data_IF_402781257636
#
_entry.id   IF_402781257636
#
_cell.length_a   1.000
_cell.length_b   1.000
_cell.length_c   1.000
_cell.angle_alpha   90.00
_cell.angle_beta   90.00
_cell.angle_gamma   90.00
#
_symmetry.space_group_name_H-M   'P 1'
#
loop_
_entity.id
_entity.type
_entity.pdbx_description
1 polymer ?
#
# COMPACT_ATOMS: atom_id res chain seq x y z
N UNK A 1 2.20 -4.64 -26.79
CA UNK A 1 3.09 -4.31 -25.69
C UNK A 1 2.78 -2.97 -25.62
N UNK A 2 2.53 -1.93 -25.95
CA UNK A 2 2.52 -0.13 -26.09
C UNK A 2 0.70 0.12 -25.70
N UNK A 3 -0.13 -0.65 -25.77
CA UNK A 3 -1.35 -0.21 -25.14
C UNK A 3 -1.46 -0.68 -23.68
N UNK A 4 -0.54 -1.75 -23.31
CA UNK A 4 -0.83 -1.87 -21.50
C UNK A 4 0.14 -1.00 -20.83
N UNK A 5 0.73 -0.63 -21.66
CA UNK A 5 1.86 0.23 -20.75
C UNK A 5 1.37 2.03 -20.58
N UNK A 6 0.22 2.38 -21.62
CA UNK A 6 0.00 3.76 -21.66
C UNK A 6 -1.60 3.39 -20.85
N UNK A 7 -2.41 2.00 -20.43
CA UNK A 7 -3.25 1.90 -19.54
C UNK A 7 -2.82 2.23 -18.10
N UNK A 8 -1.66 1.75 -17.89
CA UNK A 8 -1.07 1.77 -16.40
C UNK A 8 -0.75 3.56 -16.17
N UNK A 9 -0.12 4.40 -17.29
CA UNK A 9 -0.02 5.43 -16.88
C UNK A 9 -1.16 6.24 -16.85
N UNK A 10 -2.58 5.85 -17.52
CA UNK A 10 -4.11 6.90 -17.30
C UNK A 10 -4.24 6.30 -15.75
N UNK A 11 -4.10 5.28 -15.12
CA UNK A 11 -4.28 5.30 -13.60
C UNK A 11 -3.52 6.11 -12.79
N UNK A 12 -1.99 6.19 -13.22
CA UNK A 12 -1.37 7.31 -12.41
C UNK A 12 -2.16 8.29 -12.55
N UNK A 13 -2.28 9.15 -13.28
CA UNK A 13 -2.78 10.68 -13.78
C UNK A 13 -4.46 10.16 -13.01
N UNK A 14 -4.97 9.22 -12.91
CA UNK A 14 -6.32 9.14 -12.52
C UNK A 14 -6.34 9.73 -11.17
N UNK A 15 -5.42 8.94 -10.55
CA UNK A 15 -5.44 8.97 -9.12
C UNK A 15 -4.94 10.26 -8.59
N UNK A 16 -3.85 10.57 -9.23
CA UNK A 16 -3.79 12.16 -9.08
C UNK A 16 -4.19 13.22 -8.69
N UNK A 17 -5.09 12.98 -10.02
CA UNK A 17 -6.30 14.37 -10.21
C UNK A 17 -7.28 14.12 -9.10
N UNK A 18 -7.53 12.95 -8.71
CA UNK A 18 -8.83 12.37 -7.68
C UNK A 18 -8.32 13.13 -6.88
N UNK A 19 -6.89 12.79 -5.83
CA UNK A 19 -6.45 13.25 -4.80
C UNK A 19 -6.43 14.78 -4.91
N UNK A 20 -5.92 15.72 -5.64
CA UNK A 20 -5.65 16.84 -5.75
C UNK A 20 -7.58 17.39 -5.95
N UNK A 21 -8.12 16.99 -6.39
CA UNK A 21 -9.33 17.31 -6.34
C UNK A 21 -10.50 17.14 -5.05
N UNK A 22 -9.52 15.86 -4.32
CA UNK A 22 -10.37 15.75 -2.94
C UNK A 22 -9.74 16.97 -1.93
N UNK A 23 -8.45 16.83 -2.29
CA UNK A 23 -7.55 18.02 -1.13
C UNK A 23 -8.21 19.52 -1.69
N UNK A 24 -8.30 19.84 -2.94
CA UNK A 24 -9.34 21.47 -2.65
C UNK A 24 -10.72 21.19 -2.61
N UNK A 25 -11.44 20.09 -2.40
CA UNK A 25 -12.59 20.02 -1.91
C UNK A 25 -12.61 20.00 0.00
N UNK A 26 -11.69 19.29 0.33
CA UNK A 26 -11.30 19.10 2.05
C UNK A 26 -11.22 20.56 2.26
N UNK A 27 -10.47 21.55 1.49
CA UNK A 27 -9.75 22.68 2.05
C UNK A 27 -11.20 23.67 1.70
N UNK A 28 -12.27 23.61 1.04
CA UNK A 28 -13.45 24.00 1.01
C UNK A 28 -14.44 24.17 2.00
N UNK A 29 -14.50 22.41 2.49
CA UNK A 29 -15.07 22.16 4.07
C UNK A 29 -14.05 22.51 5.12
N UNK A 30 -12.79 23.21 5.26
CA UNK A 30 -12.00 23.25 6.36
C UNK A 30 -12.57 24.97 6.61
N UNK A 31 -12.49 25.15 7.84
CA UNK A 31 -12.67 26.63 8.89
C UNK A 31 -12.08 27.28 8.27
N UNK A 32 -10.10 26.96 8.06
CA UNK A 32 -9.43 27.73 8.12
C UNK A 32 -9.51 28.50 7.37
N UNK A 33 -8.68 29.56 7.13
CA UNK A 33 -8.36 30.62 5.90
C UNK A 33 -7.69 30.00 4.98
N UNK A 34 -7.92 30.33 3.42
CA UNK A 34 -7.09 29.66 2.80
C UNK A 34 -5.60 30.05 2.58
N UNK A 35 -4.40 29.21 3.51
CA UNK A 35 -3.38 29.46 3.25
C UNK A 35 -2.26 28.49 2.47
N UNK A 36 -1.10 28.37 2.00
CA UNK A 36 -0.50 27.70 2.07
C UNK A 36 -0.42 26.76 2.88
N UNK A 37 -0.12 26.54 4.11
CA UNK A 37 0.07 25.51 5.51
C UNK A 37 -0.99 24.95 5.28
N UNK A 38 -2.73 25.23 5.05
CA UNK A 38 -4.09 24.78 4.90
C UNK A 38 -4.36 23.94 4.02
N UNK A 39 -3.83 23.63 2.89
CA UNK A 39 -3.37 23.15 1.57
C UNK A 39 -2.51 21.95 1.90
N UNK A 40 -1.30 21.82 2.42
CA UNK A 40 -0.51 21.16 2.86
C UNK A 40 -0.90 20.17 3.60
N UNK A 41 -1.64 20.69 4.78
CA UNK A 41 -2.36 19.98 5.68
C UNK A 41 -3.68 19.08 5.15
N UNK A 42 -4.29 19.57 4.31
CA UNK A 42 -5.72 18.94 3.73
C UNK A 42 -4.92 17.81 2.73
N UNK A 43 -4.30 18.36 2.05
CA UNK A 43 -3.11 17.17 1.23
C UNK A 43 -2.72 15.77 1.98
N UNK A 44 -1.75 16.16 3.15
CA UNK A 44 -0.91 14.97 4.05
C UNK A 44 -2.43 14.51 4.57
N UNK A 45 -3.60 14.99 5.07
CA UNK A 45 -4.57 14.03 5.64
C UNK A 45 -4.92 13.20 4.24
N UNK A 46 -5.32 13.80 2.59
CA UNK A 46 -6.46 12.67 1.61
C UNK A 46 -5.16 11.57 1.71
N UNK A 47 -3.66 12.20 1.35
CA UNK A 47 -3.28 11.33 0.76
C UNK A 47 -3.13 10.18 1.66
N UNK A 48 -2.83 10.53 3.63
CA UNK A 48 -2.48 9.34 4.40
C UNK A 48 -3.98 9.04 4.29
N UNK A 49 -5.12 9.16 3.90
CA UNK A 49 -6.49 8.34 4.06
C UNK A 49 -6.33 7.52 2.91
N UNK A 50 -5.68 7.91 1.50
CA UNK A 50 -5.51 6.81 0.51
C UNK A 50 -4.87 6.24 0.32
N UNK A 51 -3.71 6.26 0.91
CA UNK A 51 -2.62 5.48 1.34
C UNK A 51 -2.76 4.40 1.99
N UNK A 52 -3.84 4.47 3.28
CA UNK A 52 -4.38 3.35 4.06
C UNK A 52 -5.30 2.56 3.54
N UNK A 53 -5.99 3.15 2.41
CA UNK A 53 -6.79 2.73 1.65
C UNK A 53 -5.98 1.09 0.91
N UNK A 54 -5.53 2.15 0.10
CA UNK A 54 -4.17 1.13 -0.65
C UNK A 54 -3.72 -0.07 0.07
N UNK A 55 -2.90 0.15 1.09
CA UNK A 55 -2.76 -0.83 2.00
C UNK A 55 -3.33 -1.85 2.72
N UNK A 56 -4.61 -1.36 2.92
CA UNK A 56 -5.66 -2.16 3.21
C UNK A 56 -6.33 -3.22 1.83
N UNK A 57 -6.27 -2.52 0.76
CA UNK A 57 -6.59 -3.18 -0.06
C UNK A 57 -5.71 -4.14 -1.00
N UNK A 58 -4.07 -4.21 -0.68
CA UNK A 58 -2.90 -4.48 -0.58
C UNK A 58 -3.22 -5.77 -0.03
N UNK A 59 -3.39 -5.40 1.74
CA UNK A 59 -3.57 -6.85 2.44
C UNK A 59 -4.09 -8.16 2.78
N UNK A 60 -5.33 -7.22 2.15
CA UNK A 60 -6.69 -8.11 1.80
C UNK A 60 -7.12 -9.40 0.67
N UNK A 61 -6.09 -8.47 -0.91
CA UNK A 61 -6.10 -9.30 -1.44
C UNK A 61 -4.48 -9.63 -2.37
N UNK A 62 -3.45 -8.88 -1.73
CA UNK A 62 -2.48 -9.41 -1.62
C UNK A 62 -2.20 -11.09 -0.59
N UNK A 63 -2.76 -11.64 -0.28
CA UNK A 63 -2.73 -12.64 0.13
C UNK A 63 -1.40 -12.29 1.36
N UNK A 64 -0.93 -11.07 2.07
CA UNK A 64 0.09 -10.59 2.56
C UNK A 64 0.10 -11.30 4.18
N UNK A 65 -1.25 -11.84 4.80
CA UNK A 65 -0.76 -12.68 5.86
C UNK A 65 -0.63 -14.17 5.04
N UNK A 66 -0.92 -14.55 4.23
CA UNK A 66 -0.55 -15.95 4.03
C UNK A 66 0.86 -16.13 3.56
N UNK A 67 1.98 -15.11 3.14
CA UNK A 67 3.11 -15.17 3.28
C UNK A 67 3.92 -14.90 4.93
N UNK A 68 3.15 -13.71 5.67
CA UNK A 68 3.21 -13.73 6.98
C UNK A 68 3.26 -15.38 7.56
N UNK A 69 2.25 -15.79 7.77
CA UNK A 69 1.99 -17.13 8.43
C UNK A 69 3.16 -18.19 7.46
N UNK A 70 3.15 -18.29 6.58
CA UNK A 70 3.90 -19.05 6.22
C UNK A 70 6.02 -18.95 6.55
N UNK A 71 6.02 -17.75 6.55
CA UNK A 71 7.30 -17.23 7.14
C UNK A 71 7.53 -17.72 8.70
N UNK A 72 6.43 -17.47 9.55
CA UNK A 72 7.06 -18.04 10.43
C UNK A 72 6.74 -19.30 10.76
N UNK A 73 5.83 -20.21 9.95
CA UNK A 73 5.90 -21.78 9.96
C UNK A 73 7.54 -22.21 9.35
N UNK A 74 8.39 -21.65 8.53
CA UNK A 74 9.05 -21.90 8.20
C UNK A 74 10.43 -21.18 9.65
N UNK A 75 10.26 -20.51 9.75
CA UNK A 75 11.17 -20.20 11.39
C UNK A 75 10.94 -21.08 12.68
N UNK A 76 9.45 -21.27 12.59
CA UNK A 76 9.42 -22.16 13.76
C UNK A 76 9.71 -23.82 13.21
N UNK A 77 10.10 -24.08 12.01
CA UNK A 77 10.49 -25.45 12.01
C UNK A 77 11.86 -25.25 11.88
N UNK A 78 12.60 -24.44 11.36
CA UNK A 78 14.40 -24.04 11.55
C UNK A 78 14.73 -23.98 12.95
N UNK A 79 14.30 -23.32 13.95
CA UNK A 79 14.19 -23.43 15.22
C UNK A 79 14.58 -25.02 15.82
N UNK A 80 12.75 -25.33 15.74
CA UNK A 80 12.70 -27.08 16.02
C UNK A 80 13.87 -27.58 15.46
N UNK A 81 14.17 -27.58 14.37
CA UNK A 81 15.52 -28.14 13.42
C UNK A 81 16.41 -28.79 14.41
N UNK A 82 17.27 -26.87 14.53
CA UNK A 82 18.01 -27.25 15.35
C UNK A 82 18.36 -27.31 16.71
N UNK A 83 17.00 -27.77 17.27
CA UNK A 83 17.35 -27.83 19.06
C UNK A 83 16.54 -29.23 19.27
N UNK A 84 15.68 -29.79 18.20
CA UNK A 84 15.34 -31.37 18.58
C UNK A 84 16.00 -32.64 17.85
N UNK A 85 16.58 -32.03 16.97
CA UNK A 85 17.58 -33.12 15.78
C UNK A 85 16.48 -34.03 15.20
N UNK A 86 15.31 -34.13 15.15
CA UNK A 86 14.43 -34.29 14.96
C UNK A 86 13.94 -34.79 13.13
N UNK A 87 14.66 -36.04 12.77
CA UNK A 87 14.25 -36.16 11.04
C UNK A 87 13.08 -36.35 10.65
N UNK A 88 12.10 -36.31 11.14
CA UNK A 88 10.99 -36.38 10.90
C UNK A 88 10.11 -35.47 10.02
N UNK A 89 10.31 -34.09 9.75
CA UNK A 89 10.13 -33.29 9.16
C UNK A 89 9.75 -33.41 7.54
N UNK A 90 9.51 -34.34 7.10
CA UNK A 90 9.12 -34.52 5.95
C UNK A 90 7.30 -34.82 5.71
N UNK A 91 6.90 -33.89 6.38
CA UNK A 91 5.75 -33.67 6.03
C UNK A 91 5.83 -32.74 4.57
N UNK A 92 5.61 -32.83 3.55
CA UNK A 92 5.66 -32.41 2.11
C UNK A 92 4.43 -31.28 2.39
N UNK A 93 4.85 -30.02 2.37
CA UNK A 93 4.71 -28.80 2.76
C UNK A 93 3.08 -29.06 1.80
N UNK A 94 2.17 -29.48 2.87
CA UNK A 94 0.68 -29.50 2.50
C UNK A 94 0.00 -28.15 1.64
N UNK A 95 0.26 -28.85 0.20
CA UNK A 95 0.02 -27.80 -1.00
C UNK A 95 -0.81 -26.83 -0.67
N UNK A 96 0.00 -25.60 -0.27
CA UNK A 96 -0.21 -24.35 -0.01
C UNK A 96 -0.80 -23.63 -1.63
N UNK A 97 -1.87 -24.21 -1.27
CA UNK A 97 -2.77 -23.45 -2.70
C UNK A 97 -1.95 -22.39 -3.16
N UNK A 98 -1.57 -21.83 -3.65
CA UNK A 98 -1.03 -20.10 -3.96
C UNK A 98 -2.58 -19.70 -4.27
N UNK A 99 -2.80 -19.19 -3.70
CA UNK A 99 -4.18 -17.94 -3.67
C UNK A 99 -3.30 -17.59 -4.93
N UNK A 100 -3.37 -17.55 -5.95
CA UNK A 100 -3.48 -16.33 -7.15
C UNK A 100 -3.87 -15.29 -6.82
N UNK A 101 -2.74 -14.46 -5.83
CA UNK A 101 -2.90 -13.41 -5.33
C UNK A 101 -3.14 -12.09 -6.68
N UNK A 102 -3.73 -12.47 -7.61
CA UNK A 102 -3.91 -11.74 -8.39
C UNK A 102 -4.61 -10.39 -7.86
N UNK A 103 -3.55 -9.47 -7.41
CA UNK A 103 -3.37 -7.92 -6.97
C UNK A 103 -4.30 -7.08 -8.22
N UNK A 104 -5.27 -6.59 -8.00
CA UNK A 104 -6.43 -5.46 -8.78
C UNK A 104 -4.66 -4.73 -9.16
N UNK A 105 -4.88 -4.27 -10.62
CA UNK A 105 -3.67 -3.32 -11.02
C UNK A 105 -3.71 -1.91 -10.72
N UNK A 106 -4.82 -1.67 -10.28
CA UNK A 106 -5.24 -0.20 -9.45
C UNK A 106 -4.29 -0.23 -8.11
N UNK A 107 -4.01 -1.10 -6.99
CA UNK A 107 -3.70 -1.30 -5.82
C UNK A 107 -2.24 -0.37 -5.74
N UNK A 108 -1.36 -1.39 -6.77
CA UNK A 108 -0.26 -0.53 -6.73
C UNK A 108 0.07 1.35 -7.39
N UNK A 109 -0.63 1.32 -7.81
CA UNK A 109 -0.35 2.91 -8.44
C UNK A 109 -0.82 3.67 -7.29
N UNK A 110 -1.86 3.40 -6.85
CA UNK A 110 -2.58 3.70 -5.75
C UNK A 110 -1.39 4.69 -4.38
N UNK A 111 -1.05 3.28 -4.18
CA UNK A 111 -0.01 3.53 -3.02
C UNK A 111 1.13 4.00 -3.58
N UNK A 112 1.77 3.75 -4.62
CA UNK A 112 2.91 4.95 -4.55
C UNK A 112 2.85 6.14 -5.12
N UNK A 113 1.44 6.56 -5.14
CA UNK A 113 1.11 7.95 -5.47
C UNK A 113 0.96 8.67 -4.10
N UNK A 114 0.02 7.85 -3.27
CA UNK A 114 -0.29 7.91 -1.98
C UNK A 114 0.92 8.68 -1.43
N UNK A 115 1.60 7.57 -1.43
CA UNK A 115 2.93 7.37 -0.26
C UNK A 115 3.99 8.84 -1.11
N UNK A 116 4.03 8.97 -2.38
CA UNK A 116 4.91 9.96 -2.61
C UNK A 116 4.19 11.10 -2.41
N UNK A 117 2.91 11.55 -2.63
CA UNK A 117 2.33 12.84 -2.25
C UNK A 117 2.24 12.87 -0.78
N UNK A 118 2.31 11.86 0.34
CA UNK A 118 1.99 12.32 1.16
C UNK A 118 3.86 12.06 2.12
N UNK A 119 4.70 11.74 1.39
CA UNK A 119 6.46 12.21 1.55
C UNK A 119 6.28 14.09 1.33
N UNK A 120 6.09 14.06 -0.30
CA UNK A 120 5.97 15.58 -0.15
C UNK A 120 5.71 16.29 0.07
N UNK A 121 4.17 16.24 0.68
CA UNK A 121 3.88 16.74 1.74
C UNK A 121 4.38 17.08 3.13
N UNK A 122 4.81 16.04 3.67
CA UNK A 122 5.29 16.42 4.76
C UNK A 122 6.72 17.02 5.09
N UNK A 123 7.30 16.56 3.73
CA UNK A 123 8.95 17.77 3.67
C UNK A 123 8.58 18.97 3.25
N UNK A 124 7.29 19.40 2.13
CA UNK A 124 6.72 20.99 2.60
C UNK A 124 6.22 21.33 3.85
N UNK A 125 5.97 20.77 4.63
CA UNK A 125 5.74 21.13 5.80
C UNK A 125 6.25 21.66 6.66
N UNK A 126 8.04 20.85 6.56
CA UNK A 126 8.74 21.02 7.79
C UNK A 126 9.67 21.99 6.98
N UNK A 127 9.68 22.59 5.56
CA UNK A 127 10.26 23.68 5.30
C UNK A 127 9.54 25.02 5.43
N UNK A 128 8.25 24.70 5.89
CA UNK A 128 7.48 26.06 5.73
C UNK A 128 6.93 26.34 7.26
#
# INVERSE_FOLDING_TARGET
MKIQLKRRQISYLVIIIVELLLTLFAQLLSVQPFSLIAIINALSVVSLVFLTIGLVIFVIHGGFFDGIVYSFKRFSRDIRKNRLGEADAEAPLAEYRKRDGQRPPLTWPLIWISFFLFCLSLVLSVFI
#
